data_IF_876585740884
#
_entry.id   IF_876585740884
#
_cell.length_a   1.000
_cell.length_b   1.000
_cell.length_c   1.000
_cell.angle_alpha   90.00
_cell.angle_beta   90.00
_cell.angle_gamma   90.00
#
_symmetry.space_group_name_H-M   'P 1'
#
loop_
_entity.id
_entity.type
_entity.pdbx_description
1 polymer ?
#
# COMPACT_ATOMS: atom_id res chain seq x y z
N UNK A 1 12.32 -2.34 -20.98
CA UNK A 1 13.97 -2.23 -20.73
C UNK A 1 13.76 -2.14 -18.86
N UNK A 2 12.61 -1.42 -18.63
CA UNK A 2 12.40 -1.02 -16.96
C UNK A 2 11.93 -2.31 -16.14
N UNK A 3 11.36 -3.34 -17.14
CA UNK A 3 10.77 -4.17 -16.49
C UNK A 3 11.57 -5.28 -15.34
N UNK A 4 12.47 -5.65 -16.44
CA UNK A 4 13.98 -6.56 -16.00
C UNK A 4 14.44 -6.07 -14.60
N UNK A 5 14.86 -4.90 -14.17
CA UNK A 5 15.74 -4.23 -13.32
C UNK A 5 14.77 -4.20 -11.70
N UNK A 6 13.60 -4.15 -12.08
CA UNK A 6 12.02 -4.33 -10.67
C UNK A 6 12.81 -5.89 -10.71
N UNK A 7 12.58 -6.73 -10.99
CA UNK A 7 12.81 -7.80 -10.99
C UNK A 7 14.19 -8.38 -10.46
N UNK A 8 15.10 -7.95 -11.04
CA UNK A 8 16.72 -8.04 -10.54
C UNK A 8 16.91 -7.17 -8.82
N UNK A 9 15.96 -6.21 -8.63
CA UNK A 9 16.41 -5.65 -7.36
C UNK A 9 15.22 -6.65 -6.11
N UNK A 10 14.04 -7.10 -6.63
CA UNK A 10 13.52 -7.94 -5.62
C UNK A 10 14.58 -9.35 -4.93
N UNK A 11 14.79 -9.82 -6.43
CA UNK A 11 15.84 -10.90 -6.21
C UNK A 11 17.17 -10.58 -5.21
N UNK A 12 17.41 -9.57 -5.28
CA UNK A 12 19.08 -8.86 -4.14
C UNK A 12 18.33 -8.58 -2.87
N UNK A 13 16.89 -8.24 -2.75
CA UNK A 13 16.29 -8.23 -1.32
C UNK A 13 16.35 -9.77 -0.94
N UNK A 14 15.90 -10.44 -1.69
CA UNK A 14 15.55 -12.28 -1.02
C UNK A 14 16.73 -12.84 -0.85
N UNK A 15 17.53 -12.77 -1.87
CA UNK A 15 18.84 -13.28 -1.26
C UNK A 15 19.89 -12.89 0.00
N UNK A 16 19.33 -12.00 0.84
CA UNK A 16 20.21 -11.51 1.90
C UNK A 16 20.08 -12.33 3.08
N UNK A 17 21.09 -12.59 3.86
CA UNK A 17 21.00 -13.31 5.07
C UNK A 17 20.27 -13.24 6.09
N UNK A 18 19.75 -11.38 5.79
CA UNK A 18 18.56 -10.97 6.81
C UNK A 18 18.28 -10.36 6.17
N UNK A 19 16.60 -10.72 5.20
CA UNK A 19 15.88 -10.04 4.20
C UNK A 19 14.76 -8.66 4.85
N UNK A 20 14.48 -7.93 4.15
CA UNK A 20 13.77 -6.92 4.96
C UNK A 20 12.33 -7.49 5.35
N UNK A 21 10.94 -7.39 6.05
CA UNK A 21 9.81 -7.73 6.23
C UNK A 21 9.19 -6.91 4.61
N UNK A 22 8.71 -7.62 4.13
CA UNK A 22 8.05 -7.01 3.00
C UNK A 22 6.71 -7.14 3.14
N UNK A 23 5.95 -5.79 2.48
CA UNK A 23 4.43 -5.77 2.83
C UNK A 23 4.08 -5.41 1.41
N UNK A 24 2.82 -5.96 0.73
CA UNK A 24 1.99 -5.57 -0.14
C UNK A 24 0.53 -5.16 0.02
N UNK A 25 0.69 -3.80 -0.31
CA UNK A 25 -1.16 -2.92 -0.09
C UNK A 25 -1.51 -2.98 -1.42
N UNK A 26 -3.11 -2.84 -1.11
CA UNK A 26 -4.25 -3.45 -2.42
C UNK A 26 -5.22 -2.59 -1.55
N UNK A 27 -5.85 -1.87 -2.83
CA UNK A 27 -7.45 -1.60 -2.31
C UNK A 27 -8.23 -2.36 -2.07
N UNK A 28 -8.81 -1.63 -1.24
CA UNK A 28 -10.04 -2.78 -0.62
C UNK A 28 -11.26 -3.37 -1.34
N UNK A 29 -11.27 -2.53 -2.62
CA UNK A 29 -12.44 -3.15 -3.67
C UNK A 29 -11.67 -3.63 -4.41
N UNK A 30 -10.59 -4.14 -4.77
CA UNK A 30 -9.43 -4.51 -5.63
C UNK A 30 -8.53 -5.89 -5.01
N UNK A 31 -8.58 -6.39 -3.78
CA UNK A 31 -7.73 -7.02 -2.88
C UNK A 31 -7.56 -8.69 -2.99
N UNK A 32 -7.41 -8.83 -4.57
CA UNK A 32 -7.32 -10.40 -4.89
C UNK A 32 -6.15 -10.73 -4.35
N UNK A 33 -4.90 -10.27 -4.29
CA UNK A 33 -3.52 -10.39 -3.41
C UNK A 33 -3.76 -11.36 -1.70
N UNK A 34 -4.59 -10.13 -0.90
CA UNK A 34 -5.06 -10.23 0.10
C UNK A 34 -6.08 -11.64 0.12
N UNK A 35 -6.74 -11.84 -0.47
CA UNK A 35 -7.74 -12.82 -0.26
C UNK A 35 -7.34 -13.58 -0.65
N UNK A 36 -6.15 -13.93 -1.64
CA UNK A 36 -5.58 -15.35 -2.32
C UNK A 36 -4.52 -15.86 -1.00
N UNK A 37 -3.64 -15.16 -0.27
CA UNK A 37 -3.03 -15.04 0.77
C UNK A 37 -4.01 -15.55 2.05
N UNK A 38 -5.25 -14.92 2.42
CA UNK A 38 -5.94 -15.32 3.53
C UNK A 38 -6.87 -16.65 3.11
N UNK A 39 -7.45 -17.09 1.94
CA UNK A 39 -7.48 -18.41 1.22
C UNK A 39 -6.53 -19.50 1.53
N UNK A 40 -5.18 -19.71 1.76
CA UNK A 40 -4.29 -20.52 2.15
C UNK A 40 -4.78 -21.43 1.30
N UNK A 41 -5.03 -21.41 -0.05
CA UNK A 41 -5.33 -22.52 -0.93
C UNK A 41 -3.40 -22.68 -1.61
N UNK A 42 -2.93 -21.91 -2.07
CA UNK A 42 -1.99 -21.12 -2.79
C UNK A 42 -2.65 -20.69 -4.34
N UNK A 43 -3.79 -20.80 -4.48
CA UNK A 43 -4.08 -20.23 -6.14
C UNK A 43 -4.47 -18.84 -5.48
N UNK A 44 -4.49 -17.95 -7.17
CA UNK A 44 -5.14 -16.84 -6.70
C UNK A 44 -6.89 -16.80 -6.56
N UNK A 45 -7.37 -15.47 -6.16
CA UNK A 45 -9.10 -15.45 -5.78
C UNK A 45 -9.14 -14.10 -6.30
N UNK A 46 -9.88 -14.35 -7.52
CA UNK A 46 -10.11 -13.27 -8.56
C UNK A 46 -11.28 -11.99 -7.51
N UNK A 47 -11.13 -11.13 -7.51
CA UNK A 47 -12.48 -10.16 -7.45
C UNK A 47 -12.85 -9.68 -8.55
N UNK A 48 -14.73 -9.75 -8.15
CA UNK A 48 -15.31 -9.26 -8.91
C UNK A 48 -16.31 -8.28 -8.92
N UNK A 49 -16.79 -7.24 -9.42
CA UNK A 49 -18.31 -6.46 -8.98
C UNK A 49 -17.52 -5.09 -9.84
N UNK A 50 -17.41 -3.86 -8.83
CA UNK A 50 -17.75 -2.81 -8.82
C UNK A 50 -15.94 -2.29 -7.94
N UNK A 51 -15.08 -2.27 -8.91
CA UNK A 51 -13.28 -1.95 -8.60
C UNK A 51 -13.18 -0.59 -7.87
N UNK A 52 -14.43 0.41 -7.32
CA UNK A 52 -14.00 1.83 -7.46
C UNK A 52 -13.50 1.88 -6.02
N UNK A 53 -12.17 2.71 -6.76
CA UNK A 53 -10.88 2.96 -5.37
C UNK A 53 -10.52 4.45 -5.99
N UNK A 54 -10.04 5.12 -5.15
CA UNK A 54 -9.52 6.35 -6.12
C UNK A 54 -8.19 5.97 -6.33
N UNK A 55 -7.98 4.85 -6.18
CA UNK A 55 -6.44 4.15 -5.87
C UNK A 55 -6.51 3.42 -7.53
N UNK A 56 -6.43 4.02 -8.35
CA UNK A 56 -6.61 3.94 -9.85
C UNK A 56 -5.81 2.81 -10.78
N UNK A 57 -4.26 3.22 -10.29
CA UNK A 57 -3.51 2.12 -10.25
C UNK A 57 -3.94 0.77 -9.93
N UNK A 58 -4.39 0.73 -8.88
CA UNK A 58 -4.35 -0.43 -7.72
C UNK A 58 -6.06 -1.29 -8.27
N UNK A 59 -6.98 -0.69 -9.27
CA UNK A 59 -8.24 -1.00 -9.47
C UNK A 59 -8.15 -2.09 -10.46
N UNK A 60 -7.51 -3.59 -10.08
CA UNK A 60 -7.32 -4.80 -10.54
C UNK A 60 -8.17 -5.60 -9.35
N UNK A 61 -9.14 -6.72 -10.29
CA UNK A 61 -9.16 -7.81 -9.34
C UNK A 61 -9.03 -8.77 -10.08
N UNK A 62 -7.89 -9.00 -10.87
CA UNK A 62 -7.25 -10.09 -11.35
C UNK A 62 -5.95 -10.32 -11.00
N UNK A 63 -5.16 -10.93 -10.17
CA UNK A 63 -4.21 -11.45 -10.30
C UNK A 63 -2.68 -12.30 -10.94
N UNK A 64 -1.78 -11.07 -11.17
CA UNK A 64 -0.53 -12.01 -12.09
C UNK A 64 -0.41 -13.48 -11.23
N UNK A 65 -0.58 -14.44 -12.48
CA UNK A 65 -0.34 -15.72 -11.97
C UNK A 65 1.25 -15.53 -11.64
N UNK A 66 2.35 -15.23 -11.98
CA UNK A 66 3.32 -15.92 -12.26
C UNK A 66 4.58 -14.20 -11.52
N UNK A 67 3.36 -13.54 -10.87
CA UNK A 67 3.71 -12.56 -9.85
C UNK A 67 3.44 -12.79 -8.69
N UNK A 68 1.90 -13.86 -8.05
CA UNK A 68 1.95 -14.82 -6.92
C UNK A 68 2.47 -15.72 -6.78
N UNK A 69 3.12 -16.48 -7.90
CA UNK A 69 4.04 -17.52 -7.51
C UNK A 69 5.44 -16.75 -6.60
N UNK A 70 5.48 -15.59 -7.06
CA UNK A 70 6.66 -15.46 -6.45
C UNK A 70 6.08 -14.68 -4.97
N UNK A 71 5.26 -13.64 -4.62
CA UNK A 71 4.80 -13.30 -3.66
C UNK A 71 4.38 -13.91 -2.69
N UNK A 72 3.98 -15.16 -3.18
CA UNK A 72 3.02 -16.11 -1.61
C UNK A 72 4.13 -16.82 -0.91
N UNK A 73 5.04 -16.76 -1.85
CA UNK A 73 6.61 -17.18 -0.60
C UNK A 73 7.75 -16.25 -0.42
N UNK A 74 7.43 -15.01 -0.51
CA UNK A 74 8.32 -13.93 -0.14
C UNK A 74 7.64 -12.47 0.69
N UNK A 75 6.32 -12.55 0.84
CA UNK A 75 5.60 -11.69 1.52
C UNK A 75 5.27 -12.06 2.58
N UNK A 76 6.00 -10.99 3.79
CA UNK A 76 5.48 -11.19 5.15
C UNK A 76 4.06 -11.07 5.13
N UNK A 77 3.74 -9.47 4.82
CA UNK A 77 2.10 -9.14 5.20
C UNK A 77 1.48 -8.48 3.84
N UNK A 78 0.34 -9.47 3.04
CA UNK A 78 -0.88 -8.37 2.71
C UNK A 78 -1.60 -7.75 3.07
N UNK A 79 -1.88 -6.69 2.62
CA UNK A 79 -2.62 -5.82 3.51
C UNK A 79 -3.92 -5.46 2.63
N UNK A 80 -5.31 -5.22 3.14
CA UNK A 80 -6.07 -4.69 1.69
C UNK A 80 -6.20 -3.11 2.66
N UNK A 81 -6.06 -2.24 2.21
CA UNK A 81 -6.14 -0.63 2.32
C UNK A 81 -7.89 -0.14 1.52
N UNK A 82 -8.12 0.80 2.35
CA UNK A 82 -9.51 1.43 2.48
C UNK A 82 -8.70 3.20 1.17
N UNK A 83 -9.70 3.80 0.97
CA UNK A 83 -9.31 4.64 0.38
C UNK A 83 -8.80 6.03 1.40
N UNK A 84 -9.14 6.08 2.45
CA UNK A 84 -9.08 6.53 3.43
C UNK A 84 -7.62 7.03 3.78
N UNK A 85 -7.22 5.63 3.94
CA UNK A 85 -5.68 5.32 4.39
C UNK A 85 -4.33 5.96 3.24
N UNK A 86 -5.09 5.91 1.82
CA UNK A 86 -4.31 6.17 0.48
C UNK A 86 -4.06 7.77 1.10
N UNK A 87 -5.68 8.75 1.04
CA UNK A 87 -5.95 9.85 0.67
C UNK A 87 -5.26 10.52 2.38
N UNK A 88 -5.24 9.52 3.17
CA UNK A 88 -4.37 10.51 4.68
C UNK A 88 -2.40 10.48 4.11
N UNK A 89 -1.98 9.35 3.33
CA UNK A 89 -0.83 9.49 2.84
C UNK A 89 -0.52 10.77 1.77
N UNK A 90 -1.49 10.90 0.89
CA UNK A 90 -1.20 11.71 0.12
C UNK A 90 -1.02 13.15 0.82
N UNK A 91 -1.90 13.40 1.69
CA UNK A 91 -2.21 14.45 2.49
C UNK A 91 -0.26 14.43 3.21
N UNK A 92 -0.16 13.64 4.59
CA UNK A 92 1.24 13.53 4.68
C UNK A 92 2.15 14.01 3.75
N UNK A 93 2.21 13.60 2.38
CA UNK A 93 3.20 13.83 1.65
C UNK A 93 3.30 15.27 0.93
N UNK A 94 2.33 16.07 0.92
CA UNK A 94 1.98 17.01 0.83
C UNK A 94 2.29 18.32 1.60
N UNK A 95 1.44 17.66 2.94
CA UNK A 95 1.97 18.47 3.74
C UNK A 95 3.41 17.98 5.02
N UNK A 96 4.32 18.29 4.46
CA UNK A 96 5.71 17.80 5.44
C UNK A 96 5.71 18.21 6.52
N UNK A 97 6.00 17.50 7.97
CA UNK A 97 6.12 18.11 9.12
C UNK A 97 8.03 18.77 9.32
N UNK A 98 8.40 19.77 9.76
CA UNK A 98 9.60 20.46 9.90
C UNK A 98 10.03 20.85 9.07
N UNK A 99 11.61 19.94 8.70
CA UNK A 99 12.51 19.97 7.52
C UNK A 99 12.19 18.33 6.55
N UNK A 100 11.66 18.16 6.31
CA UNK A 100 10.81 17.09 5.58
C UNK A 100 10.53 17.13 4.23
N UNK A 101 10.93 16.86 3.23
CA UNK A 101 10.68 16.82 2.21
C UNK A 101 9.57 16.70 1.46
N UNK A 102 9.10 18.13 0.78
CA UNK A 102 7.57 17.77 0.42
C UNK A 102 7.71 16.74 -0.62
N UNK A 103 6.99 15.60 -1.47
CA UNK A 103 7.05 14.69 -2.01
C UNK A 103 5.10 14.87 -2.74
N UNK A 104 5.40 14.87 -3.91
CA UNK A 104 3.99 14.52 -4.92
C UNK A 104 4.02 13.67 -5.11
N UNK A 105 2.86 12.58 -5.09
CA UNK A 105 2.83 11.01 -5.12
C UNK A 105 1.21 11.27 -5.19
N UNK A 106 0.72 10.48 -6.08
CA UNK A 106 -0.35 10.15 -6.40
C UNK A 106 -1.03 8.64 -5.61
N UNK A 107 -2.71 8.84 -5.42
CA UNK A 107 -3.25 7.68 -4.55
C UNK A 107 -2.51 6.25 -4.62
N UNK A 108 -2.53 5.82 -5.58
CA UNK A 108 -1.92 4.44 -5.99
C UNK A 108 -0.12 4.24 -5.14
N UNK A 109 0.34 5.56 -5.01
CA UNK A 109 1.43 5.42 -4.68
C UNK A 109 1.61 6.04 -3.47
N UNK A 110 0.66 6.81 -2.97
CA UNK A 110 0.72 6.74 -1.38
C UNK A 110 0.22 5.76 -0.32
N UNK A 111 0.01 4.69 -1.09
CA UNK A 111 -1.05 3.70 0.20
C UNK A 111 -0.21 2.90 0.65
N UNK A 112 1.18 3.05 0.97
CA UNK A 112 1.71 1.88 1.67
C UNK A 112 2.46 2.69 2.63
N UNK A 113 2.87 4.12 2.95
CA UNK A 113 2.85 5.62 3.42
C UNK A 113 1.70 5.29 4.69
N UNK A 114 0.57 5.56 4.03
CA UNK A 114 -0.64 5.69 4.77
C UNK A 114 -0.89 3.88 5.74
N UNK A 115 -0.53 2.99 5.22
CA UNK A 115 -0.42 1.39 5.49
C UNK A 115 0.11 1.69 7.07
N UNK A 116 1.63 1.96 6.91
CA UNK A 116 2.64 2.39 7.46
C UNK A 116 2.49 3.08 8.76
N UNK A 117 1.92 4.50 8.44
CA UNK A 117 1.45 5.61 9.44
C UNK A 117 0.01 4.84 9.97
N UNK A 118 -0.76 4.17 9.90
CA UNK A 118 -1.79 3.77 10.46
C UNK A 118 -1.30 2.21 11.52
N UNK A 119 -0.43 1.08 11.26
CA UNK A 119 0.41 0.85 11.57
C UNK A 119 0.92 1.18 13.16
N UNK A 120 1.53 2.49 12.78
CA UNK A 120 2.09 3.29 13.97
C UNK A 120 1.64 3.81 15.14
N UNK A 121 0.27 4.51 14.53
CA UNK A 121 -0.44 5.19 15.08
C UNK A 121 -1.92 4.81 15.74
N UNK A 122 -2.22 3.71 15.32
CA UNK A 122 -3.71 3.06 15.53
C UNK A 122 -3.81 2.25 16.63
N UNK A 123 -4.02 2.54 17.96
CA UNK A 123 -3.71 1.31 18.95
C UNK A 123 -4.68 0.21 18.70
N UNK A 124 -5.40 0.02 17.70
CA UNK A 124 -6.42 -0.85 17.19
C UNK A 124 -5.52 -1.76 16.17
N UNK A 125 -4.04 -1.01 15.63
CA UNK A 125 -3.58 -1.78 14.61
C UNK A 125 -2.06 -2.31 15.54
N UNK A 126 -2.46 -3.24 16.31
CA UNK A 126 -0.72 -3.49 17.39
C UNK A 126 -0.60 -4.79 16.62
N UNK A 127 -1.49 -5.31 16.29
CA UNK A 127 -0.99 -7.31 15.42
C UNK A 127 -0.19 -6.54 13.90
N UNK A 128 -0.77 -5.29 13.73
CA UNK A 128 0.04 -4.93 12.35
C UNK A 128 1.19 -4.66 12.76
N UNK A 129 1.48 -3.82 13.49
CA UNK A 129 2.70 -3.23 13.92
C UNK A 129 3.95 -4.30 14.33
N UNK A 130 3.19 -5.67 14.96
CA UNK A 130 3.83 -6.68 15.26
C UNK A 130 4.36 -7.48 14.13
N UNK A 131 3.43 -7.80 13.49
CA UNK A 131 3.46 -8.69 12.24
C UNK A 131 4.96 -7.58 11.01
N UNK A 132 4.73 -6.15 11.33
CA UNK A 132 5.83 -5.32 10.51
C UNK A 132 7.06 -5.45 11.00
N UNK A 133 6.86 -5.73 12.43
CA UNK A 133 8.16 -5.67 13.29
C UNK A 133 8.61 -4.65 13.21
N UNK A 134 7.93 -3.30 13.64
CA UNK A 134 8.46 -1.97 13.38
C UNK A 134 8.71 -1.47 14.87
N UNK A 135 9.88 -0.81 15.00
CA UNK A 135 10.32 -0.08 16.04
C UNK A 135 10.64 0.98 15.77
N UNK A 136 11.46 1.62 16.87
CA UNK A 136 11.66 3.04 16.84
C UNK A 136 13.19 2.95 15.95
N UNK A 137 13.77 2.37 15.70
CA UNK A 137 14.55 2.50 15.22
C UNK A 137 14.76 1.33 13.35
N UNK A 138 13.56 1.24 13.33
CA UNK A 138 13.34 0.68 11.83
C UNK A 138 13.33 1.42 10.91
N UNK A 139 13.96 1.35 9.49
CA UNK A 139 13.91 2.20 8.28
C UNK A 139 12.81 1.40 7.60
N UNK A 140 12.11 2.10 6.83
CA UNK A 140 10.89 1.68 5.86
C UNK A 140 11.11 2.16 4.44
N UNK A 141 11.23 1.19 3.20
CA UNK A 141 11.25 2.09 2.55
C UNK A 141 9.81 1.99 1.70
N UNK A 142 9.06 3.03 1.62
CA UNK A 142 8.35 2.78 0.56
C UNK A 142 8.31 3.60 -0.91
N UNK A 143 7.50 2.87 -1.77
CA UNK A 143 7.74 3.29 -3.06
C UNK A 143 6.59 3.95 -3.69
N UNK A 144 6.98 5.19 -4.03
CA UNK A 144 5.62 5.83 -4.74
C UNK A 144 5.80 5.59 -6.23
N UNK A 145 4.81 4.75 -6.69
CA UNK A 145 4.75 4.79 -8.03
C UNK A 145 4.13 5.79 -9.03
N UNK A 146 3.55 6.75 -8.70
CA UNK A 146 3.30 7.93 -9.65
C UNK A 146 3.10 9.05 -8.80
N UNK A 147 3.15 10.03 -9.97
CA UNK A 147 2.77 11.50 -9.67
C UNK A 147 1.25 11.68 -8.80
N UNK A 148 0.93 13.01 -9.63
CA UNK A 148 -0.43 13.57 -9.65
C UNK A 148 -1.31 13.22 -10.86
N UNK A 149 -1.39 12.21 -11.07
CA UNK A 149 -0.96 11.96 -12.72
C UNK A 149 -3.05 11.93 -12.80
N UNK A 150 -3.97 12.45 -11.83
CA UNK A 150 -4.97 12.91 -11.86
C UNK A 150 -5.15 14.37 -10.66
N UNK A 151 -4.98 15.70 -11.09
CA UNK A 151 -4.53 17.09 -10.84
C UNK A 151 -6.13 17.19 -10.01
N UNK A 152 -7.27 17.25 -10.28
CA UNK A 152 -8.13 17.40 -9.93
C UNK A 152 -8.83 16.68 -8.36
N UNK A 153 -8.47 15.11 -8.53
CA UNK A 153 -8.81 14.59 -7.52
C UNK A 153 -7.40 14.76 -6.64
N UNK A 154 -6.45 14.71 -6.79
CA UNK A 154 -4.96 15.07 -5.97
C UNK A 154 -5.67 16.39 -5.15
N UNK A 155 -6.15 18.00 -5.92
CA UNK A 155 -6.54 19.00 -5.04
C UNK A 155 -7.28 18.58 -4.03
N UNK A 156 -8.82 17.72 -4.50
CA UNK A 156 -9.79 17.61 -3.75
C UNK A 156 -9.26 16.97 -2.19
N UNK A 157 -8.43 15.94 -2.58
CA UNK A 157 -7.99 15.17 -1.25
C UNK A 157 -6.73 16.20 -0.61
N UNK A 158 -6.22 16.72 -1.45
CA UNK A 158 -4.79 17.63 -0.39
C UNK A 158 -5.70 18.95 0.53
N UNK A 159 -6.28 19.15 -0.69
CA UNK A 159 -7.11 20.61 0.17
C UNK A 159 -8.37 21.34 0.33
N UNK A 160 -9.50 20.05 -0.28
CA UNK A 160 -10.84 20.21 0.47
C UNK A 160 -11.03 18.95 1.05
N UNK A 161 -10.08 18.01 1.80
CA UNK A 161 -10.07 17.05 2.70
C UNK A 161 -11.01 15.74 2.62
N UNK A 162 -11.01 15.14 0.76
CA UNK A 162 -11.91 14.59 0.36
C UNK A 162 -11.51 13.13 1.30
N UNK A 163 -11.79 12.19 1.27
CA UNK A 163 -11.47 11.18 2.10
C UNK A 163 -10.40 11.33 3.79
N UNK A 164 -11.64 12.43 4.38
CA UNK A 164 -10.79 12.76 5.63
C UNK A 164 -10.52 11.67 6.69
N UNK A 165 -11.52 10.75 6.69
CA UNK A 165 -11.59 9.64 7.98
C UNK A 165 -12.13 8.51 7.46
N UNK A 166 -12.23 7.51 8.46
CA UNK A 166 -13.05 6.43 7.80
C UNK A 166 -14.69 6.58 8.10
N UNK A 167 -15.06 6.46 6.92
CA UNK A 167 -16.54 7.29 6.76
C UNK A 167 -17.21 6.28 8.24
N UNK A 168 -16.45 4.90 8.66
CA UNK A 168 -17.48 4.24 9.53
C UNK A 168 -17.57 4.86 11.44
N UNK A 169 -16.56 5.77 10.96
CA UNK A 169 -16.19 6.64 12.67
C UNK A 169 -17.06 7.80 12.15
N UNK A 170 -17.68 8.74 11.21
CA UNK A 170 -18.28 9.54 11.21
C UNK A 170 -20.31 9.30 11.47
N UNK A 171 -20.40 8.29 12.35
CA UNK A 171 -21.89 7.98 12.63
C UNK A 171 -21.74 8.57 14.04
#
# INVERSE_FOLDING_TARGET
LHTAYRRQRQMCIRDRDNPPVMAVCEASAADCLYRSAVAKTGNLVNVTGDLQTIMAGLACGEGNTIGWDILKNHVDVFASCPDWMSAKATRIYANPLGDDPHVVSGESGSVPLGFCFTALHDEDAKDLKEALKLDENSVVLVISTEGDTDPVRYREIVWDGLYGTDESLSK
#
